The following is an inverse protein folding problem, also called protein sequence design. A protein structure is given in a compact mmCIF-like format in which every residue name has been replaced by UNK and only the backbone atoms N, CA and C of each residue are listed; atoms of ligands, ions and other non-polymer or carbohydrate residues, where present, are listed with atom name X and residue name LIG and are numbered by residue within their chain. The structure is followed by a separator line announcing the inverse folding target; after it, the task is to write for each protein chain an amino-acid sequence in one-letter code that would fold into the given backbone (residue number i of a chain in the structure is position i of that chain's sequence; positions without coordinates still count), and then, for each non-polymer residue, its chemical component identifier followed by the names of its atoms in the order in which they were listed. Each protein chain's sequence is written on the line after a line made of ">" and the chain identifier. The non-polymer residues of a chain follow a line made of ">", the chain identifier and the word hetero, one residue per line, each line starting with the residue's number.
data_IF_435497758070
#
_entry.id   IF_435497758070
#
_cell.length_a   1.000
_cell.length_b   1.000
_cell.length_c   1.000
_cell.angle_alpha   90.00
_cell.angle_beta   90.00
_cell.angle_gamma   90.00
#
_symmetry.space_group_name_H-M   'P 1'
#
loop_
_entity.id
_entity.type
_entity.pdbx_description
1 polymer ?
#
# COMPACT_ATOMS: atom_id res chain seq x y z
N UNK A 1 -16.60 -12.63 -61.29
CA UNK A 1 -17.28 -11.82 -59.94
C UNK A 1 -17.06 -12.66 -58.52
N UNK A 2 -17.31 -14.26 -58.77
CA UNK A 2 -17.24 -14.78 -57.90
C UNK A 2 -15.73 -15.34 -57.42
N UNK A 3 -14.82 -15.86 -58.59
CA UNK A 3 -13.25 -16.00 -58.32
C UNK A 3 -12.48 -14.83 -57.74
N UNK A 4 -13.03 -13.32 -57.97
CA UNK A 4 -12.45 -12.48 -57.22
C UNK A 4 -12.78 -12.07 -55.92
N UNK A 5 -14.12 -12.63 -55.47
CA UNK A 5 -14.57 -12.23 -54.43
C UNK A 5 -13.82 -13.58 -53.00
N UNK A 6 -13.69 -14.59 -53.96
CA UNK A 6 -12.51 -16.06 -53.54
C UNK A 6 -11.77 -15.27 -52.82
N UNK A 7 -10.82 -14.71 -54.25
CA UNK A 7 -9.00 -14.60 -53.70
C UNK A 7 -9.12 -13.60 -52.66
N UNK A 8 -10.07 -12.30 -52.79
CA UNK A 8 -9.87 -11.50 -51.84
C UNK A 8 -10.19 -12.35 -50.35
N UNK A 9 -11.52 -12.79 -49.98
CA UNK A 9 -11.51 -13.43 -48.92
C UNK A 9 -10.23 -14.54 -48.33
N UNK A 10 -9.74 -15.35 -49.65
CA UNK A 10 -8.10 -15.84 -49.10
C UNK A 10 -6.98 -14.92 -48.64
N UNK A 11 -7.15 -13.82 -48.89
CA UNK A 11 -6.33 -12.86 -48.77
C UNK A 11 -6.09 -12.31 -47.50
N UNK A 12 -7.71 -12.04 -47.33
CA UNK A 12 -8.20 -11.35 -45.61
C UNK A 12 -7.88 -12.35 -44.60
N UNK A 13 -8.17 -13.52 -44.95
CA UNK A 13 -7.96 -14.54 -43.97
C UNK A 13 -6.74 -14.44 -43.50
N UNK A 14 -6.24 -14.68 -44.47
CA UNK A 14 -4.56 -14.93 -44.42
C UNK A 14 -3.65 -13.85 -43.36
N UNK A 15 -3.87 -12.63 -43.86
CA UNK A 15 -3.50 -11.43 -43.17
C UNK A 15 -4.52 -11.39 -41.70
N UNK A 16 -5.79 -11.98 -41.41
CA UNK A 16 -5.96 -12.19 -40.06
C UNK A 16 -5.15 -13.24 -39.08
N UNK A 17 -4.90 -14.44 -40.10
CA UNK A 17 -3.92 -15.48 -39.42
C UNK A 17 -2.72 -15.14 -38.90
N UNK A 18 -2.13 -13.82 -39.75
CA UNK A 18 -1.00 -13.26 -40.16
C UNK A 18 -1.00 -12.86 -38.09
N UNK A 19 -2.01 -11.73 -37.93
CA UNK A 19 -2.37 -10.99 -36.95
C UNK A 19 -2.41 -11.20 -35.75
N UNK A 20 -3.06 -12.42 -35.97
CA UNK A 20 -3.35 -13.68 -34.76
C UNK A 20 -2.11 -14.22 -34.47
N UNK A 21 -1.42 -14.62 -35.38
CA UNK A 21 -0.01 -15.12 -35.29
C UNK A 21 0.98 -14.20 -34.56
N UNK A 22 1.07 -13.26 -34.79
CA UNK A 22 2.00 -12.29 -33.93
C UNK A 22 1.32 -11.81 -32.43
N UNK A 23 -0.02 -11.72 -32.29
CA UNK A 23 -0.60 -11.45 -30.95
C UNK A 23 0.00 -12.68 -30.24
N UNK A 24 -0.34 -13.94 -30.54
CA UNK A 24 0.20 -14.68 -29.88
C UNK A 24 1.34 -15.05 -29.60
N UNK A 25 2.20 -14.52 -30.46
CA UNK A 25 3.77 -14.86 -30.31
C UNK A 25 4.15 -13.57 -28.88
N UNK A 26 3.70 -12.52 -29.21
CA UNK A 26 4.14 -11.32 -28.25
C UNK A 26 3.41 -12.06 -27.03
N UNK A 27 2.19 -12.67 -26.86
CA UNK A 27 1.20 -12.92 -25.51
C UNK A 27 2.56 -14.25 -24.56
N UNK A 28 3.45 -14.76 -25.66
CA UNK A 28 4.49 -16.12 -25.77
C UNK A 28 5.45 -15.33 -24.68
N UNK A 29 5.83 -14.34 -25.52
CA UNK A 29 6.98 -13.48 -25.13
C UNK A 29 6.79 -12.29 -23.72
N UNK A 30 5.91 -11.71 -23.88
CA UNK A 30 5.29 -11.27 -22.69
C UNK A 30 5.06 -12.17 -21.15
N UNK A 31 4.80 -13.39 -21.49
CA UNK A 31 4.59 -14.72 -20.56
C UNK A 31 6.01 -15.40 -20.03
N UNK A 32 6.69 -15.37 -21.23
CA UNK A 32 8.19 -15.78 -20.99
C UNK A 32 8.97 -14.83 -20.30
N UNK A 33 8.87 -13.12 -20.06
CA UNK A 33 9.58 -12.38 -19.94
C UNK A 33 9.31 -12.10 -18.08
N UNK A 34 7.84 -13.00 -18.06
CA UNK A 34 6.98 -12.24 -16.36
C UNK A 34 7.53 -13.65 -15.91
N UNK A 35 7.68 -14.62 -16.37
CA UNK A 35 8.05 -16.09 -15.92
C UNK A 35 9.61 -15.64 -15.33
N UNK A 36 10.28 -14.73 -16.04
CA UNK A 36 11.86 -14.89 -16.02
C UNK A 36 12.11 -13.72 -14.66
N UNK A 37 11.00 -12.66 -15.10
CA UNK A 37 10.99 -11.86 -13.50
C UNK A 37 10.04 -12.42 -12.16
N UNK A 38 9.64 -13.78 -12.69
CA UNK A 38 9.23 -14.15 -11.57
C UNK A 38 9.96 -15.42 -10.41
N UNK A 39 10.85 -14.84 -9.86
CA UNK A 39 12.07 -16.03 -9.26
C UNK A 39 11.17 -16.49 -7.69
N UNK A 40 10.66 -15.53 -7.29
CA UNK A 40 10.28 -15.87 -5.89
C UNK A 40 11.31 -15.34 -4.90
N UNK A 41 11.94 -14.44 -5.37
CA UNK A 41 13.38 -14.07 -4.40
C UNK A 41 13.94 -12.38 -4.22
N UNK A 42 14.15 -12.14 -3.23
CA UNK A 42 14.72 -10.66 -3.32
C UNK A 42 16.23 -10.66 -3.81
N UNK A 43 16.03 -9.63 -4.19
CA UNK A 43 17.78 -9.38 -4.40
C UNK A 43 18.48 -9.07 -2.91
N UNK A 44 19.58 -9.59 -2.79
CA UNK A 44 20.65 -9.36 -1.68
C UNK A 44 20.51 -7.45 -1.21
N UNK A 45 20.60 -7.24 -0.10
CA UNK A 45 21.18 -5.86 0.32
C UNK A 45 22.65 -5.50 0.26
N UNK A 46 22.79 -4.47 -0.43
CA UNK A 46 24.00 -4.26 -1.18
C UNK A 46 25.07 -2.96 -0.70
N UNK A 47 25.80 -2.88 -0.07
CA UNK A 47 26.35 -1.65 0.05
C UNK A 47 26.45 -0.43 -1.00
N UNK A 48 27.22 0.67 -0.80
CA UNK A 48 27.09 1.76 -2.00
C UNK A 48 28.43 1.81 -2.87
N UNK A 49 29.48 0.09 -2.70
CA UNK A 49 30.05 -0.50 -3.75
C UNK A 49 29.47 -1.22 -4.22
N UNK A 50 28.38 -1.63 -4.40
CA UNK A 50 27.55 -2.88 -4.86
C UNK A 50 27.43 -4.69 -4.18
N UNK A 51 28.82 -4.37 -3.08
CA UNK A 51 29.18 -5.60 -2.37
C UNK A 51 27.67 -5.85 -1.66
N UNK A 52 27.33 -7.24 -1.12
CA UNK A 52 26.33 -7.61 -0.08
C UNK A 52 26.60 -7.74 0.91
N UNK A 53 26.03 -6.93 1.86
CA UNK A 53 26.31 -6.40 3.25
C UNK A 53 26.29 -8.00 4.37
N UNK A 54 27.15 -8.00 4.55
CA UNK A 54 27.36 -9.72 5.14
C UNK A 54 26.48 -9.48 6.65
N UNK A 55 25.62 -10.34 6.63
CA UNK A 55 25.05 -10.36 7.51
C UNK A 55 23.12 -10.08 7.87
N UNK A 56 23.26 -9.46 6.19
CA UNK A 56 21.93 -9.15 5.98
C UNK A 56 20.84 -9.65 5.73
N UNK A 57 19.54 -9.52 6.24
CA UNK A 57 18.37 -10.58 5.56
C UNK A 57 17.58 -9.79 4.59
N UNK A 58 17.34 -10.63 3.96
CA UNK A 58 16.61 -10.64 2.39
C UNK A 58 16.13 -11.76 1.92
N UNK A 59 14.66 -12.09 2.80
CA UNK A 59 13.96 -13.19 2.75
C UNK A 59 12.33 -13.25 2.44
N UNK A 60 12.29 -14.12 1.63
CA UNK A 60 10.79 -14.29 1.39
C UNK A 60 9.67 -15.65 2.10
N UNK A 61 8.99 -15.28 3.53
CA UNK A 61 8.65 -16.18 3.99
C UNK A 61 7.16 -16.47 4.29
N UNK A 62 6.90 -17.40 4.15
CA UNK A 62 5.33 -18.05 4.45
C UNK A 62 5.20 -19.07 5.60
N UNK A 63 3.86 -18.63 6.44
CA UNK A 63 3.11 -19.11 7.88
C UNK A 63 2.17 -19.23 7.69
N UNK A 64 1.20 -20.33 8.44
CA UNK A 64 -0.02 -19.86 9.27
C UNK A 64 -0.25 -19.05 9.84
N UNK A 65 -0.83 -17.92 9.21
CA UNK A 65 -1.93 -16.97 10.07
C UNK A 65 -3.12 -17.21 10.57
N UNK A 66 -3.78 -17.53 11.64
CA UNK A 66 -5.29 -17.79 12.31
C UNK A 66 -5.01 -19.30 11.44
N UNK A 67 -5.85 -19.22 10.21
CA UNK A 67 -6.49 -20.64 9.59
C UNK A 67 -5.86 -20.36 8.32
N UNK A 68 -4.82 -19.30 7.94
CA UNK A 68 -4.21 -19.76 6.59
C UNK A 68 -3.00 -19.14 5.83
N UNK A 69 -2.46 -19.86 5.11
CA UNK A 69 -0.91 -19.67 4.83
C UNK A 69 -0.53 -18.13 4.52
N UNK A 70 -0.33 -17.23 5.01
CA UNK A 70 0.09 -15.66 4.62
C UNK A 70 1.44 -15.65 4.49
N UNK A 71 1.82 -14.77 3.50
CA UNK A 71 3.32 -14.55 3.22
C UNK A 71 3.84 -13.21 3.71
N UNK A 72 5.04 -12.97 3.60
CA UNK A 72 5.52 -11.50 4.52
C UNK A 72 7.18 -11.98 3.71
N UNK A 73 7.71 -10.55 3.56
CA UNK A 73 9.25 -10.59 3.38
C UNK A 73 9.45 -10.06 4.25
N UNK A 74 10.85 -9.96 4.43
CA UNK A 74 12.02 -9.66 5.96
C UNK A 74 12.84 -9.04 5.09
N UNK A 75 13.27 -7.91 5.62
CA UNK A 75 14.31 -7.10 5.29
C UNK A 75 15.11 -6.20 6.20
N UNK A 76 16.54 -6.18 6.28
CA UNK A 76 17.29 -5.50 7.07
C UNK A 76 18.74 -5.46 6.39
N UNK A 77 19.64 -4.54 6.73
CA UNK A 77 21.00 -4.70 6.73
C UNK A 77 21.86 -4.74 8.29
N UNK A 78 21.25 -4.90 9.23
CA UNK A 78 21.23 -5.69 10.17
C UNK A 78 20.49 -6.29 11.55
N UNK A 79 20.26 -7.25 11.69
CA UNK A 79 19.21 -8.40 12.50
C UNK A 79 18.61 -8.22 13.65
N UNK A 80 19.75 -7.21 14.40
CA UNK A 80 19.73 -6.96 16.07
C UNK A 80 19.21 -5.55 15.44
N UNK A 81 18.59 -4.43 14.65
CA UNK A 81 18.02 -3.42 14.54
C UNK A 81 16.41 -3.66 15.63
N UNK A 82 16.32 -2.33 15.60
CA UNK A 82 14.64 -2.63 16.17
C UNK A 82 13.77 -3.49 14.48
N UNK A 83 12.32 -3.80 15.07
CA UNK A 83 11.92 -4.54 13.88
C UNK A 83 10.17 -3.50 13.99
N UNK A 84 10.07 -3.54 12.70
CA UNK A 84 8.94 -3.07 12.14
C UNK A 84 7.96 -4.09 11.39
N UNK A 85 7.03 -4.23 11.86
CA UNK A 85 5.71 -4.33 10.91
C UNK A 85 4.98 -3.49 10.11
N UNK A 86 5.14 -3.90 8.96
CA UNK A 86 4.84 -2.89 7.81
C UNK A 86 3.13 -3.49 7.75
N UNK A 87 2.27 -2.55 7.50
CA UNK A 87 0.81 -3.13 7.34
C UNK A 87 1.11 -1.94 5.87
N UNK A 88 0.41 -3.02 4.61
CA UNK A 88 0.39 -1.90 3.27
C UNK A 88 -0.72 -1.44 3.31
N UNK A 89 -1.26 -0.33 2.07
CA UNK A 89 -2.69 0.34 1.90
C UNK A 89 -3.29 -0.75 1.22
N UNK A 90 -4.48 0.04 0.52
CA UNK A 90 -5.33 -0.39 -0.51
C UNK A 90 -6.80 0.25 0.38
N UNK A 91 -7.49 -1.08 0.90
CA UNK A 91 -6.89 -2.67 0.86
C UNK A 91 -6.61 -3.26 -0.15
N UNK A 92 -5.20 -4.23 -0.01
CA UNK A 92 -5.12 -5.06 -0.74
C UNK A 92 -4.22 -4.95 -1.58
N UNK A 93 -3.45 -3.85 -1.37
CA UNK A 93 -1.96 -3.41 -2.38
C UNK A 93 -0.92 -3.33 -1.31
N UNK A 94 -0.01 -4.72 -1.41
CA UNK A 94 1.52 -4.65 -0.92
C UNK A 94 2.33 -3.47 -1.63
N UNK A 95 2.98 -3.17 -0.90
CA UNK A 95 4.07 -2.02 -1.50
C UNK A 95 5.24 -2.31 -1.54
N UNK A 96 5.71 -3.03 -0.88
CA UNK A 96 7.49 -3.62 -1.32
C UNK A 96 7.65 -3.71 -2.89
N UNK A 97 6.91 -3.90 -3.82
CA UNK A 97 7.23 -3.88 -5.53
C UNK A 97 7.46 -2.39 -5.43
N UNK A 98 6.57 -1.61 -5.73
CA UNK A 98 6.85 0.03 -5.42
C UNK A 98 7.78 0.62 -4.79
N UNK A 99 8.21 0.26 -3.81
CA UNK A 99 9.03 0.45 -2.46
C UNK A 99 10.43 0.62 -2.96
N UNK A 100 10.81 -0.97 -3.80
CA UNK A 100 11.87 -1.32 -4.45
C UNK A 100 12.20 -0.86 -5.68
N UNK A 101 11.10 -0.12 -6.15
CA UNK A 101 11.24 0.50 -7.70
C UNK A 101 12.03 1.89 -7.22
N UNK A 102 11.73 2.20 -6.57
CA UNK A 102 12.74 3.67 -6.30
C UNK A 102 14.05 3.56 -6.17
N UNK A 103 14.88 3.61 -7.14
CA UNK A 103 16.40 3.06 -7.16
C UNK A 103 17.22 4.17 -6.29
N UNK A 104 17.10 5.63 -5.77
CA UNK A 104 18.14 6.12 -5.05
C UNK A 104 17.42 6.66 -3.84
N UNK A 105 16.69 5.68 -3.11
CA UNK A 105 15.85 5.98 -1.50
C UNK A 105 16.70 5.77 -0.73
N UNK A 106 16.80 6.18 0.46
CA UNK A 106 17.10 6.45 2.19
C UNK A 106 16.11 5.22 2.54
N UNK A 107 16.76 4.16 2.82
CA UNK A 107 16.01 3.09 3.30
C UNK A 107 15.88 2.58 4.72
N UNK A 108 14.65 2.34 4.98
CA UNK A 108 14.43 1.97 6.49
C UNK A 108 15.08 0.37 6.74
N UNK A 109 15.46 -0.04 5.58
CA UNK A 109 15.82 -1.57 6.25
C UNK A 109 17.78 -0.96 6.68
N UNK A 110 17.86 -0.11 6.73
CA UNK A 110 19.50 0.31 7.41
C UNK A 110 19.50 0.78 8.46
N UNK A 111 18.32 0.74 9.33
CA UNK A 111 18.28 1.27 10.72
C UNK A 111 17.63 0.44 11.19
N UNK A 112 16.33 -0.38 10.43
CA UNK A 112 15.42 -1.60 10.86
C UNK A 112 15.46 -2.72 9.99
N UNK A 113 14.70 -3.97 11.24
CA UNK A 113 14.48 -4.87 10.11
C UNK A 113 12.69 -5.45 10.10
N UNK A 114 12.69 -4.76 8.49
CA UNK A 114 11.08 -4.31 7.87
C UNK A 114 10.53 -5.83 7.82
N UNK A 115 9.45 -5.83 8.28
CA UNK A 115 8.66 -7.05 7.73
C UNK A 115 7.34 -6.62 6.86
N UNK A 116 7.30 -6.88 5.70
CA UNK A 116 6.57 -6.33 4.69
C UNK A 116 5.21 -7.43 4.43
N UNK A 117 4.53 -7.39 5.35
CA UNK A 117 3.63 -8.70 4.97
C UNK A 117 2.32 -8.39 4.06
N UNK A 118 2.17 -9.60 2.93
CA UNK A 118 1.17 -9.24 2.17
C UNK A 118 -0.05 -10.22 2.90
N UNK A 119 -1.06 -8.85 3.60
CA UNK A 119 -2.01 -9.07 4.14
C UNK A 119 -2.96 -10.17 3.43
N UNK A 120 -3.71 -10.95 4.10
CA UNK A 120 -5.13 -11.69 4.18
C UNK A 120 -5.47 -11.50 2.74
N UNK A 121 -5.62 -12.34 1.73
CA UNK A 121 -6.05 -12.29 0.71
C UNK A 121 -5.53 -11.47 -0.40
N UNK A 122 -4.12 -11.36 -0.26
CA UNK A 122 -3.75 -9.76 -1.50
C UNK A 122 -2.01 -10.69 -1.93
N UNK A 123 -1.20 -10.49 -2.77
CA UNK A 123 -0.23 -10.82 -3.09
C UNK A 123 0.31 -12.85 -2.76
N UNK A 124 0.73 -13.15 -1.89
CA UNK A 124 1.28 -14.60 -1.77
C UNK A 124 0.39 -14.99 -0.52
N UNK A 125 -0.55 -14.46 0.07
CA UNK A 125 -1.57 -14.30 1.24
C UNK A 125 -2.94 -14.83 0.15
N UNK A 126 -3.30 -14.82 -1.16
CA UNK A 126 -3.98 -15.07 -1.92
C UNK A 126 -4.44 -16.14 -2.13
N UNK A 127 -5.77 -17.02 -1.82
CA UNK A 127 -6.20 -18.01 -1.90
C UNK A 127 -8.01 -17.91 -2.55
N UNK A 128 -7.96 -18.27 -3.20
CA UNK A 128 -9.43 -18.67 -4.60
C UNK A 128 -10.45 -18.76 -4.04
N UNK A 129 -10.25 -19.29 -2.56
CA UNK A 129 -11.42 -19.64 -1.87
C UNK A 129 -12.14 -18.77 -0.48
N UNK A 130 -11.19 -17.60 -0.55
CA UNK A 130 -11.62 -16.74 0.57
C UNK A 130 -12.90 -15.81 -0.06
N UNK A 131 -13.59 -15.95 1.01
CA UNK A 131 -15.00 -14.78 0.98
C UNK A 131 -15.01 -13.95 2.23
N UNK A 132 -16.15 -13.06 2.05
CA UNK A 132 -16.38 -11.97 2.68
C UNK A 132 -16.19 -12.20 3.97
N UNK A 133 -16.40 -13.53 4.92
CA UNK A 133 -16.67 -13.95 6.00
C UNK A 133 -15.18 -14.24 6.43
N UNK A 134 -14.36 -14.89 5.43
CA UNK A 134 -12.67 -14.79 5.97
C UNK A 134 -12.05 -13.20 5.87
N UNK A 135 -12.68 -12.29 5.38
CA UNK A 135 -11.98 -10.77 5.26
C UNK A 135 -12.27 -10.07 6.77
N UNK A 136 -12.83 -10.57 7.39
CA UNK A 136 -13.31 -9.42 8.36
C UNK A 136 -12.17 -8.64 8.96
N UNK A 137 -12.13 -7.15 9.31
CA UNK A 137 -11.19 -6.78 10.48
C UNK A 137 -10.25 -7.37 11.52
N UNK A 138 -11.51 -8.16 11.92
CA UNK A 138 -11.00 -9.06 13.17
C UNK A 138 -9.89 -9.77 12.85
N UNK A 139 -9.77 -10.73 12.00
CA UNK A 139 -8.92 -11.49 11.35
C UNK A 139 -7.83 -11.18 10.89
N UNK A 140 -7.68 -9.95 10.38
CA UNK A 140 -6.56 -8.84 9.76
C UNK A 140 -5.79 -8.55 11.12
N UNK A 141 -6.83 -7.93 12.19
CA UNK A 141 -6.16 -7.67 13.75
C UNK A 141 -5.73 -8.76 14.32
N UNK A 142 -5.88 -10.08 14.31
CA UNK A 142 -5.66 -11.36 14.85
C UNK A 142 -4.31 -12.15 14.30
N UNK A 143 -4.40 -11.76 12.75
CA UNK A 143 -3.04 -12.31 11.88
C UNK A 143 -2.12 -11.09 11.95
N UNK A 144 -2.33 -10.20 12.26
CA UNK A 144 -1.60 -8.68 12.54
C UNK A 144 -0.17 -9.14 14.24
N UNK A 145 -1.78 -9.48 15.20
CA UNK A 145 -0.73 -10.14 15.87
C UNK A 145 0.07 -11.05 16.28
N UNK A 146 -0.51 -12.06 15.72
CA UNK A 146 0.39 -13.32 15.62
C UNK A 146 1.72 -13.03 14.69
N UNK A 147 1.66 -12.52 13.73
CA UNK A 147 3.05 -12.02 13.00
C UNK A 147 3.81 -11.02 13.98
N UNK A 148 3.48 -10.59 14.76
CA UNK A 148 4.30 -9.47 15.47
C UNK A 148 4.75 -10.40 16.76
N UNK A 149 3.75 -11.76 17.45
CA UNK A 149 4.59 -12.44 18.36
C UNK A 149 5.64 -13.65 17.51
N UNK A 150 5.37 -13.70 16.08
CA UNK A 150 6.56 -14.31 15.39
C UNK A 150 7.74 -13.66 15.26
N UNK A 151 7.39 -12.13 14.95
CA UNK A 151 8.30 -11.43 14.74
C UNK A 151 9.25 -11.15 16.12
N UNK A 152 8.84 -10.96 17.26
CA UNK A 152 9.15 -10.93 18.59
C UNK A 152 9.94 -12.09 19.00
N UNK A 153 9.53 -13.55 18.86
CA UNK A 153 10.26 -14.76 19.01
C UNK A 153 11.40 -14.88 18.15
N UNK A 154 11.73 -14.46 16.68
CA UNK A 154 12.40 -14.62 15.96
C UNK A 154 13.50 -14.12 16.13
N UNK A 155 13.24 -12.52 16.36
CA UNK A 155 14.47 -11.19 16.87
C UNK A 155 14.94 -11.05 18.03
N UNK A 156 14.54 -12.30 18.94
CA UNK A 156 14.63 -11.80 20.70
C UNK A 156 14.08 -10.19 20.93
N UNK A 157 12.58 -10.15 20.47
CA UNK A 157 12.26 -8.63 20.81
C UNK A 157 11.24 -8.83 21.95
N UNK A 158 11.38 -7.86 23.10
CA UNK A 158 9.88 -7.87 23.80
C UNK A 158 8.87 -7.16 23.16
N UNK A 159 9.10 -6.03 22.34
CA UNK A 159 8.51 -5.27 21.48
C UNK A 159 8.83 -5.41 20.54
N UNK A 160 7.79 -4.94 19.15
CA UNK A 160 8.37 -4.06 18.37
C UNK A 160 7.07 -2.64 17.79
N UNK A 161 7.92 -1.97 16.43
CA UNK A 161 7.13 -0.89 16.17
C UNK A 161 5.78 -1.35 14.97
N UNK A 162 4.47 -0.87 14.72
CA UNK A 162 4.02 -1.21 13.99
C UNK A 162 3.73 0.03 13.35
N UNK A 163 3.90 0.00 11.78
CA UNK A 163 3.70 0.71 10.84
C UNK A 163 2.92 0.53 9.85
N UNK A 164 1.89 1.61 9.42
CA UNK A 164 0.41 1.18 9.05
C UNK A 164 0.00 2.52 7.89
N UNK A 165 0.18 2.22 6.41
CA UNK A 165 -0.31 2.71 5.51
C UNK A 165 -1.84 2.90 4.63
N UNK A 166 -2.23 4.18 5.03
CA UNK A 166 -3.58 4.21 4.42
C UNK A 166 -4.55 3.34 4.86
N UNK A 167 -5.49 2.06 4.28
CA UNK A 167 -5.80 0.67 4.95
C UNK A 167 -5.17 0.27 6.16
N UNK A 168 -3.65 -0.03 5.94
CA UNK A 168 -2.90 -0.58 7.05
C UNK A 168 -2.77 0.77 8.04
N UNK A 169 -3.26 1.88 7.97
CA UNK A 169 -2.97 3.02 8.99
C UNK A 169 -4.53 2.70 10.17
N UNK A 170 -5.85 2.27 9.32
CA UNK A 170 -6.63 1.99 9.74
C UNK A 170 -7.15 0.75 10.66
N UNK A 171 -5.99 -0.60 9.98
CA UNK A 171 -5.74 -1.47 10.71
C UNK A 171 -4.90 -1.07 11.86
N UNK A 172 -3.91 -0.55 11.61
CA UNK A 172 -3.35 -0.03 12.68
C UNK A 172 -3.92 0.10 13.95
N UNK A 173 -4.77 1.11 13.58
CA UNK A 173 -5.30 1.63 15.38
C UNK A 173 -6.15 0.23 15.57
N UNK A 174 -6.62 -0.30 14.66
CA UNK A 174 -7.52 -1.52 15.47
C UNK A 174 -6.32 -2.54 16.12
N UNK A 175 -5.54 -2.72 15.45
CA UNK A 175 -4.56 -3.84 16.40
C UNK A 175 -3.53 -3.16 17.47
N UNK A 176 -3.51 -1.76 17.56
CA UNK A 176 -2.92 -1.30 19.26
C UNK A 176 -4.12 -0.93 19.98
N UNK A 177 -5.15 -0.60 19.76
CA UNK A 177 -6.52 -0.58 20.99
C UNK A 177 -6.62 -1.98 21.50
N UNK A 178 -6.36 -3.37 20.73
CA UNK A 178 -6.27 -4.39 20.88
C UNK A 178 -5.24 -5.22 22.02
N UNK A 179 -4.16 -4.67 21.49
CA UNK A 179 -2.72 -5.65 21.79
C UNK A 179 -1.64 -4.33 21.93
N UNK A 180 -1.98 -3.28 22.43
CA UNK A 180 -0.97 -2.00 22.89
C UNK A 180 0.53 -2.77 23.57
N UNK A 181 0.09 -3.84 24.12
CA UNK A 181 1.51 -4.49 25.24
C UNK A 181 2.43 -4.78 24.10
N UNK A 182 2.33 -4.60 23.03
CA UNK A 182 3.14 -5.61 21.80
C UNK A 182 4.33 -4.68 21.03
N UNK A 183 3.71 -3.14 21.44
CA UNK A 183 4.37 -2.29 20.03
C UNK A 183 5.05 -1.08 21.37
N UNK A 184 6.09 -0.42 21.00
CA UNK A 184 6.95 0.50 21.61
C UNK A 184 6.16 1.89 20.72
N UNK A 185 5.81 1.64 19.86
CA UNK A 185 5.02 2.82 19.16
C UNK A 185 4.16 2.70 17.99
N UNK A 186 3.43 3.06 17.30
CA UNK A 186 2.07 2.78 15.91
C UNK A 186 2.55 4.34 15.44
N UNK A 187 3.06 3.65 14.30
CA UNK A 187 3.14 4.83 12.85
C UNK A 187 2.51 4.88 11.82
N UNK A 188 1.25 5.82 11.81
CA UNK A 188 0.60 6.27 10.87
C UNK A 188 0.57 6.90 9.73
N UNK A 189 0.80 6.47 8.49
CA UNK A 189 1.23 6.87 6.83
C UNK A 189 -0.15 7.14 6.33
N UNK A 190 -0.43 8.18 6.13
CA UNK A 190 -1.71 8.67 5.38
C UNK A 190 -3.11 7.98 6.35
N UNK A 191 -3.16 8.44 7.57
CA UNK A 191 -3.48 8.06 8.31
C UNK A 191 -5.30 8.16 8.22
N UNK A 192 -5.98 7.34 8.21
CA UNK A 192 -7.41 6.91 8.06
C UNK A 192 -8.15 6.98 9.10
N UNK A 193 -8.85 8.37 9.43
CA UNK A 193 -10.11 8.36 10.77
C UNK A 193 -11.35 8.84 10.10
N UNK A 194 -11.85 9.66 9.28
CA UNK A 194 -13.07 9.31 8.88
C UNK A 194 -13.20 9.11 7.25
N UNK A 195 -13.29 8.23 6.65
CA UNK A 195 -13.13 7.67 5.66
C UNK A 195 -13.85 8.13 4.48
N UNK A 196 -15.34 8.44 5.28
CA UNK A 196 -16.84 8.85 4.64
C UNK A 196 -16.78 10.47 3.88
N UNK A 197 -16.26 10.68 5.03
CA UNK A 197 -16.04 12.54 5.08
C UNK A 197 -15.07 13.34 4.47
N UNK A 198 -13.37 12.56 3.94
CA UNK A 198 -12.04 12.43 3.38
C UNK A 198 -12.81 12.46 1.99
N UNK A 199 -13.74 11.49 1.69
CA UNK A 199 -14.12 11.41 0.31
C UNK A 199 -14.86 12.35 -0.48
N UNK A 200 -15.91 13.03 0.76
CA UNK A 200 -16.78 14.28 0.14
C UNK A 200 -15.82 14.69 0.51
N UNK A 201 -14.88 15.59 1.13
CA UNK A 201 -13.88 16.79 0.82
C UNK A 201 -12.88 16.54 -0.24
N UNK A 202 -12.47 15.39 -0.46
CA UNK A 202 -11.77 15.46 -1.65
C UNK A 202 -12.67 15.51 -3.26
N UNK A 203 -14.18 15.12 -2.89
CA UNK A 203 -14.75 15.40 -4.40
C UNK A 203 -15.27 16.84 -4.07
N UNK A 204 -15.70 17.56 -2.89
CA UNK A 204 -15.73 19.02 -3.25
C UNK A 204 -14.41 20.29 -3.51
N UNK A 205 -13.06 19.24 -3.39
CA UNK A 205 -11.88 19.89 -3.52
C UNK A 205 -11.89 19.55 -5.58
N UNK A 206 -11.89 18.57 -5.88
CA UNK A 206 -11.97 18.40 -7.52
C UNK A 206 -13.26 18.62 -8.10
N UNK A 207 -14.25 19.27 -7.45
CA UNK A 207 -15.30 19.88 -8.06
C UNK A 207 -14.87 21.49 -8.27
N UNK A 208 -14.35 21.85 -7.31
CA UNK A 208 -13.40 23.46 -7.49
C UNK A 208 -12.63 23.70 -8.01
N UNK A 209 -11.35 22.84 -8.04
CA UNK A 209 -10.28 22.61 -8.63
C UNK A 209 -11.16 22.73 -10.22
N UNK A 210 -11.98 22.10 -10.57
CA UNK A 210 -12.32 21.94 -11.43
C UNK A 210 -13.18 23.08 -12.63
N UNK A 211 -14.03 23.80 -11.75
CA UNK A 211 -14.64 24.96 -11.96
C UNK A 211 -13.18 25.95 -12.31
N UNK A 212 -12.79 26.35 -11.16
CA UNK A 212 -11.80 27.07 -11.56
C UNK A 212 -10.48 27.09 -12.96
N UNK A 213 -10.50 26.11 -13.11
CA UNK A 213 -9.75 25.83 -14.18
C UNK A 213 -10.46 25.34 -15.75
N UNK A 214 -11.52 25.74 -15.71
CA UNK A 214 -13.07 25.34 -16.64
C UNK A 214 -12.32 23.75 -17.29
N UNK A 215 -12.24 23.13 -16.64
CA UNK A 215 -12.47 22.05 -17.08
C UNK A 215 -13.92 21.18 -17.15
N UNK A 216 -14.58 21.04 -18.30
CA UNK A 216 -15.76 20.90 -18.32
C UNK A 216 -16.17 18.91 -18.23
N UNK A 217 -15.03 18.51 -19.00
CA UNK A 217 -14.80 16.97 -18.73
C UNK A 217 -14.82 16.37 -17.52
N UNK A 218 -14.28 16.65 -16.44
CA UNK A 218 -13.89 16.62 -15.56
C UNK A 218 -15.58 16.92 -14.24
N UNK A 219 -15.91 18.14 -14.56
CA UNK A 219 -17.20 18.94 -14.41
C UNK A 219 -18.43 17.90 -14.60
N UNK A 220 -18.25 17.33 -15.95
CA UNK A 220 -19.53 16.31 -16.31
C UNK A 220 -19.66 14.98 -15.31
N UNK A 221 -18.20 14.48 -15.08
CA UNK A 221 -17.95 13.07 -14.49
C UNK A 221 -18.15 12.90 -13.33
N UNK A 222 -17.72 14.36 -12.58
CA UNK A 222 -17.90 14.70 -11.26
C UNK A 222 -19.47 14.46 -10.87
N UNK A 223 -20.25 15.28 -11.97
CA UNK A 223 -21.99 15.31 -11.66
C UNK A 223 -22.83 14.16 -12.15
N UNK A 224 -22.34 13.26 -11.88
CA UNK A 224 -22.50 12.00 -12.40
C UNK A 224 -22.77 11.63 -10.79
N UNK A 225 -22.09 11.76 -9.55
CA UNK A 225 -22.55 11.35 -8.47
C UNK A 225 -22.55 12.31 -7.42
N UNK A 226 -23.75 11.99 -6.06
CA UNK A 226 -23.73 13.34 -5.45
C UNK A 226 -23.07 12.45 -4.27
N UNK A 227 -22.21 13.40 -3.91
CA UNK A 227 -21.43 13.25 -2.21
C UNK A 227 -22.09 12.88 -1.15
N UNK A 228 -23.35 13.35 -1.05
CA UNK A 228 -24.46 13.32 0.00
C UNK A 228 -25.01 11.85 -0.01
N UNK A 229 -25.31 11.62 -1.19
CA UNK A 229 -26.22 10.02 -1.01
C UNK A 229 -25.56 9.24 -0.28
N UNK A 230 -26.57 8.28 0.22
CA UNK A 230 -26.75 6.86 0.59
C UNK A 230 -25.55 6.07 -0.47
N UNK A 231 -24.47 5.59 0.22
CA UNK A 231 -24.05 4.77 -0.71
C UNK A 231 -22.73 5.20 -1.72
N UNK A 232 -22.51 6.77 -1.03
CA UNK A 232 -21.25 7.24 -1.46
C UNK A 232 -20.11 6.89 -0.53
N UNK A 233 -18.75 6.56 -1.06
CA UNK A 233 -18.48 6.20 -2.56
C UNK A 233 -18.74 5.22 -3.27
N UNK A 234 -19.40 5.69 -4.87
CA UNK A 234 -19.75 4.51 -5.14
C UNK A 234 -18.08 3.38 -6.14
N UNK A 235 -18.55 2.50 -6.46
CA UNK A 235 -17.16 1.47 -6.98
C UNK A 235 -16.45 2.12 -8.11
N UNK A 236 -17.50 2.18 -8.94
CA UNK A 236 -17.05 2.78 -10.07
C UNK A 236 -16.54 4.36 -10.33
N UNK A 237 -16.95 5.18 -9.02
CA UNK A 237 -16.63 6.34 -8.86
C UNK A 237 -14.55 6.31 -8.25
N UNK A 238 -14.80 5.37 -7.16
CA UNK A 238 -13.36 5.35 -6.63
C UNK A 238 -12.43 4.84 -7.72
N UNK A 239 -12.84 3.79 -8.63
CA UNK A 239 -11.68 3.21 -9.17
C UNK A 239 -11.76 4.16 -10.60
N UNK A 240 -12.60 4.97 -11.15
CA UNK A 240 -12.23 5.72 -12.28
C UNK A 240 -12.20 7.29 -11.98
N UNK A 241 -13.45 7.58 -11.33
CA UNK A 241 -13.84 9.39 -11.88
C UNK A 241 -12.61 9.92 -10.73
N UNK A 242 -12.95 9.33 -9.50
CA UNK A 242 -11.85 9.47 -8.42
C UNK A 242 -10.11 9.34 -8.29
N UNK A 243 -9.72 8.44 -8.57
CA UNK A 243 -8.86 8.16 -8.82
C UNK A 243 -7.87 9.00 -10.21
N UNK A 244 -8.47 8.69 -11.43
CA UNK A 244 -8.43 10.08 -12.40
C UNK A 244 -7.87 10.90 -11.87
N UNK A 245 -9.00 11.80 -10.96
CA UNK A 245 -8.79 13.67 -11.11
C UNK A 245 -7.73 13.38 -10.13
N UNK A 246 -7.82 13.01 -9.13
CA UNK A 246 -6.66 12.87 -7.75
C UNK A 246 -5.61 13.16 -7.90
N UNK A 247 -4.85 11.85 -9.20
CA UNK A 247 -3.92 11.85 -9.72
C UNK A 247 -3.09 12.62 -10.46
N UNK A 248 -4.63 13.41 -11.70
CA UNK A 248 -4.13 14.50 -12.42
C UNK A 248 -3.92 15.87 -11.39
N UNK A 249 -4.85 15.78 -10.33
CA UNK A 249 -4.33 16.82 -9.56
C UNK A 249 -3.38 17.36 -8.89
N UNK A 250 -3.01 15.91 -8.59
CA UNK A 250 -1.72 16.19 -7.32
C UNK A 250 -1.83 16.06 -6.15
N UNK A 251 -3.14 15.38 -5.81
CA UNK A 251 -3.49 14.93 -4.71
C UNK A 251 -4.15 13.47 -4.26
N UNK A 252 -3.77 12.46 -5.18
CA UNK A 252 -3.83 11.59 -5.16
C UNK A 252 -2.71 10.17 -4.49
N UNK A 253 -2.66 9.32 -5.38
CA UNK A 253 -1.31 8.69 -4.83
C UNK A 253 0.38 9.37 -4.49
N UNK A 254 0.46 9.99 -5.28
CA UNK A 254 1.58 11.22 -5.07
C UNK A 254 1.35 12.48 -6.17
N UNK A 255 2.12 13.54 -5.10
CA UNK A 255 1.37 14.70 -5.70
C UNK A 255 2.29 15.16 -7.47
N UNK A 256 3.12 14.46 -7.49
CA UNK A 256 3.84 14.49 -8.75
C UNK A 256 4.26 13.28 -9.26
N UNK A 257 4.70 13.00 -10.58
CA UNK A 257 5.29 11.95 -11.48
C UNK A 257 4.55 10.31 -11.04
N UNK A 258 3.22 10.36 -10.87
CA UNK A 258 2.34 9.52 -10.65
C UNK A 258 2.19 8.63 -11.94
N UNK A 259 2.18 7.14 -12.05
CA UNK A 259 1.90 6.85 -13.26
C UNK A 259 1.33 4.99 -12.96
N UNK A 260 -0.21 5.19 -13.27
CA UNK A 260 -0.77 3.63 -13.14
C UNK A 260 -0.25 2.90 -14.02
N UNK A 261 0.91 2.88 -15.42
CA UNK A 261 1.31 1.81 -15.81
C UNK A 261 3.02 1.85 -15.12
N UNK A 262 3.65 2.90 -14.65
CA UNK A 262 4.60 1.86 -13.69
C UNK A 262 4.26 1.69 -12.57
N UNK A 263 2.99 1.87 -11.86
CA UNK A 263 2.60 1.02 -10.67
C UNK A 263 2.67 -0.83 -10.87
N UNK A 264 1.83 -0.57 -12.17
CA UNK A 264 1.48 -2.44 -12.31
C UNK A 264 3.11 -2.55 -13.36
N UNK A 265 3.76 -2.21 -13.94
CA UNK A 265 4.94 -2.62 -14.29
C UNK A 265 6.16 -2.88 -12.88
N UNK A 266 5.45 -2.11 -12.01
CA UNK A 266 6.72 -2.65 -10.65
C UNK A 266 6.14 -3.58 -9.89
N UNK A 267 4.83 -4.16 -9.82
CA UNK A 267 4.06 -5.02 -9.24
C UNK A 267 4.67 -6.68 -10.29
N UNK A 268 4.25 -6.45 -11.62
CA UNK A 268 4.75 -7.35 -12.88
C UNK A 268 5.99 -7.22 -12.84
N UNK A 269 7.15 -6.89 -12.60
CA UNK A 269 8.61 -6.92 -12.57
C UNK A 269 9.23 -7.18 -11.39
N UNK A 270 8.33 -7.40 -10.26
CA UNK A 270 9.30 -7.39 -9.17
C UNK A 270 9.12 -8.58 -8.98
N UNK A 271 10.50 -8.73 -8.18
CA UNK A 271 11.53 -10.63 -8.24
C UNK A 271 11.04 -11.13 -7.37
N UNK A 272 10.61 -10.39 -6.48
CA UNK A 272 10.35 -10.85 -5.02
C UNK A 272 8.81 -11.50 -5.16
N UNK A 273 8.08 -11.97 -5.68
CA UNK A 273 6.95 -12.67 -5.99
C UNK A 273 7.47 -13.78 -7.07
N UNK A 274 6.64 -15.01 -7.06
CA UNK A 274 6.67 -15.81 -8.09
C UNK A 274 4.68 -15.54 -9.41
N UNK A 275 4.73 -16.42 -10.25
CA UNK A 275 3.90 -16.16 -11.04
C UNK A 275 2.25 -15.71 -10.34
N UNK A 276 2.16 -16.98 -9.21
CA UNK A 276 0.93 -17.26 -8.60
C UNK A 276 0.94 -15.92 -7.97
N UNK A 277 1.94 -15.22 -6.97
CA UNK A 277 1.75 -14.11 -6.16
C UNK A 277 1.33 -12.95 -7.08
N UNK A 278 2.17 -12.40 -8.49
CA UNK A 278 1.74 -11.96 -8.91
C UNK A 278 0.02 -11.32 -9.39
N UNK A 279 -0.11 -13.04 -9.72
CA UNK A 279 -1.87 -12.88 -10.09
C UNK A 279 -2.68 -13.10 -8.55
N UNK A 280 -2.64 -13.16 -7.46
CA UNK A 280 -2.72 -12.90 -6.56
C UNK A 280 -2.70 -12.05 -5.80
N UNK A 281 -1.47 -10.93 -6.50
CA UNK A 281 -1.76 -9.28 -6.27
C UNK A 281 -3.23 -8.57 -6.57
N UNK A 282 -3.40 -8.90 -8.20
CA UNK A 282 -4.02 -8.35 -8.92
C UNK A 282 -5.77 -8.74 -8.65
N UNK A 283 -5.86 -9.86 -8.16
CA UNK A 283 -7.36 -10.55 -8.02
C UNK A 283 -7.60 -10.37 -6.15
N UNK A 284 -6.12 -10.19 -5.74
CA UNK A 284 -6.56 -10.17 -3.75
C UNK A 284 -6.63 -8.32 -4.10
N UNK A 285 -6.31 -7.55 -4.96
CA UNK A 285 -6.69 -5.95 -4.87
C UNK A 285 -8.11 -6.10 -4.87
N UNK A 286 -8.65 -6.41 -5.77
CA UNK A 286 -10.18 -6.23 -6.21
C UNK A 286 -11.01 -6.87 -5.26
N UNK A 287 -10.82 -8.42 -4.81
CA UNK A 287 -11.34 -9.23 -3.86
C UNK A 287 -11.65 -8.33 -2.91
N UNK A 288 -10.24 -7.62 -1.94
CA UNK A 288 -9.85 -6.11 -1.18
C UNK A 288 -11.09 -5.03 -1.08
N UNK A 289 -11.00 -4.67 -2.54
CA UNK A 289 -11.73 -3.35 -2.35
C UNK A 289 -13.01 -3.68 -2.30
N UNK A 290 -13.44 -4.67 -3.00
CA UNK A 290 -15.01 -5.39 -2.85
C UNK A 290 -14.90 -5.62 -1.35
N UNK A 291 -14.79 -6.15 -0.72
CA UNK A 291 -15.37 -6.65 0.50
C UNK A 291 -15.09 -5.78 1.79
N UNK A 292 -13.11 -5.58 1.91
CA UNK A 292 -12.68 -5.06 3.07
C UNK A 292 -12.49 -3.06 2.94
N UNK A 293 -12.55 -2.55 1.75
CA UNK A 293 -12.62 -1.45 1.64
C UNK A 293 -13.89 -0.71 2.68
N UNK A 294 -14.89 -1.10 2.58
CA UNK A 294 -15.81 -0.53 3.25
C UNK A 294 -15.86 -0.27 5.01
N UNK A 295 -15.68 -1.16 5.04
CA UNK A 295 -14.83 -0.96 6.89
C UNK A 295 -14.40 0.34 7.17
N UNK A 296 -13.75 0.76 6.49
CA UNK A 296 -13.18 2.40 6.69
C UNK A 296 -14.04 3.30 6.42
N UNK A 297 -15.60 3.25 5.54
CA UNK A 297 -16.12 3.77 5.10
C UNK A 297 -17.22 3.95 6.38
N UNK A 298 -17.48 2.98 6.77
CA UNK A 298 -18.56 3.00 7.79
C UNK A 298 -17.64 3.37 8.86
N UNK A 299 -17.05 3.04 9.55
CA UNK A 299 -16.30 3.58 10.66
C UNK A 299 -15.55 4.35 10.65
N UNK A 300 -16.15 5.62 11.68
CA UNK A 300 -15.79 7.01 12.49
C UNK A 300 -14.83 6.69 13.50
N UNK A 301 -13.26 6.73 13.59
CA UNK A 301 -12.68 6.78 14.52
C UNK A 301 -12.70 8.39 15.62
N UNK A 302 -13.30 8.80 14.94
CA UNK A 302 -13.40 10.39 16.16
C UNK A 302 -14.25 9.44 16.92
N UNK A 303 -15.19 8.57 17.05
CA UNK A 303 -16.05 8.14 17.63
C UNK A 303 -15.78 6.91 18.56
N UNK A 304 -14.80 5.96 17.82
CA UNK A 304 -14.77 4.65 17.89
C UNK A 304 -13.28 4.29 18.54
N UNK A 305 -12.20 5.19 18.34
CA UNK A 305 -10.76 4.98 18.68
C UNK A 305 -10.55 6.65 18.89
N UNK A 306 -10.25 6.92 20.07
CA UNK A 306 -9.41 7.97 20.57
C UNK A 306 -8.61 7.98 22.00
N UNK A 307 -8.57 6.47 22.94
CA UNK A 307 -7.62 6.62 23.39
C UNK A 307 -6.85 5.09 23.39
N UNK A 308 -5.21 5.34 23.52
CA UNK A 308 -4.68 4.40 23.10
C UNK A 308 -3.24 4.15 24.77
N UNK A 309 -2.94 3.29 24.95
CA UNK A 309 -1.99 2.64 26.01
C UNK A 309 -0.49 3.18 25.11
N UNK A 310 -0.45 3.13 24.05
CA UNK A 310 0.85 2.78 22.98
C UNK A 310 0.87 4.60 22.31
N UNK A 311 2.02 4.82 22.11
CA UNK A 311 2.73 6.24 21.49
C UNK A 311 2.33 6.36 20.05
N UNK A 312 1.44 7.15 19.92
CA UNK A 312 0.91 7.18 18.08
C UNK A 312 1.36 8.25 16.94
N UNK A 313 2.15 8.68 16.48
CA UNK A 313 3.26 9.24 15.15
C UNK A 313 2.08 9.25 14.13
N UNK A 314 1.91 10.14 13.43
CA UNK A 314 0.76 9.97 11.90
C UNK A 314 1.92 11.18 11.21
N UNK A 315 2.38 10.31 9.66
CA UNK A 315 2.97 11.02 8.80
C UNK A 315 1.74 11.35 7.76
N UNK A 316 2.01 12.19 7.33
CA UNK A 316 1.28 12.72 6.33
C UNK A 316 1.09 14.05 5.13
N UNK A 317 1.02 13.72 4.57
CA UNK A 317 1.47 14.69 3.34
C UNK A 317 -0.21 15.77 3.07
N UNK A 318 1.10 17.24 3.11
CA UNK A 318 -0.14 18.30 3.24
C UNK A 318 -0.87 18.04 2.19
N UNK A 319 -0.74 17.65 0.99
CA UNK A 319 -1.29 17.56 -0.53
C UNK A 319 -2.73 16.29 -0.39
N UNK A 320 -2.43 15.65 0.70
CA UNK A 320 -3.22 14.10 0.71
C UNK A 320 -4.37 14.21 1.11
N UNK A 321 -5.50 14.24 0.13
CA UNK A 321 -7.09 14.09 -0.11
C UNK A 321 -7.52 12.52 -0.57
N UNK A 322 -6.33 11.55 -0.94
CA UNK A 322 -6.84 10.10 -0.60
C UNK A 322 -7.78 9.94 0.96
N UNK A 323 -6.90 9.92 1.72
CA UNK A 323 -6.99 10.23 3.11
C UNK A 323 -6.62 11.89 3.49
N UNK A 324 -7.85 12.73 4.38
CA UNK A 324 -7.58 13.78 4.85
C UNK A 324 -6.56 14.51 5.63
N UNK A 325 -5.50 15.49 4.95
CA UNK A 325 -4.97 15.67 6.11
C UNK A 325 -5.29 16.67 7.26
N UNK A 326 -6.45 17.63 6.97
CA UNK A 326 -7.49 18.07 8.01
C UNK A 326 -7.94 17.21 8.82
N UNK A 327 -8.23 15.88 8.67
CA UNK A 327 -8.95 15.38 9.39
C UNK A 327 -8.13 14.33 10.67
N UNK A 328 -6.76 14.46 9.67
CA UNK A 328 -5.51 13.72 10.31
C UNK A 328 -4.95 14.58 11.41
N UNK A 329 -4.69 16.08 10.88
CA UNK A 329 -4.63 16.92 12.23
C UNK A 329 -5.80 17.02 13.23
N UNK A 330 -6.88 17.09 13.03
CA UNK A 330 -7.84 17.01 14.03
C UNK A 330 -7.86 15.79 14.90
N UNK A 331 -7.65 14.83 14.33
CA UNK A 331 -7.89 13.87 15.08
C UNK A 331 -6.72 13.11 16.23
N UNK A 332 -5.44 13.64 15.44
CA UNK A 332 -4.03 13.70 16.08
C UNK A 332 -4.40 14.96 17.68
N UNK A 333 -4.58 15.87 17.40
CA UNK A 333 -5.28 16.75 18.42
C UNK A 333 -6.47 16.56 19.84
N UNK A 334 -7.40 15.57 19.25
CA UNK A 334 -8.54 14.84 19.81
C UNK A 334 -7.97 13.55 21.07
N UNK A 335 -7.21 12.61 19.98
CA UNK A 335 -6.94 11.62 20.48
C UNK A 335 -6.12 11.51 22.00
N UNK A 336 -6.17 10.52 22.96
CA UNK A 336 -5.32 10.27 24.15
C UNK A 336 -4.51 9.45 23.78
N UNK A 337 -2.99 9.47 23.91
CA UNK A 337 -1.65 8.57 24.32
C UNK A 337 -0.78 9.01 25.14
N UNK A 338 0.51 8.25 25.50
CA UNK A 338 1.25 8.60 26.21
C UNK A 338 2.59 9.52 25.41
N UNK A 339 2.55 9.34 24.30
CA UNK A 339 2.85 10.38 23.33
C UNK A 339 2.65 10.42 22.14
N UNK A 340 2.54 11.53 21.37
CA UNK A 340 1.73 11.43 19.80
C UNK A 340 2.53 13.03 19.02
N UNK A 341 2.45 12.84 17.80
CA UNK A 341 2.86 13.61 17.05
C UNK A 341 2.34 13.64 15.84
N UNK A 342 2.32 14.88 15.46
CA UNK A 342 1.49 14.73 13.34
C UNK A 342 2.93 15.53 12.81
N UNK A 343 4.03 14.82 11.90
CA UNK A 343 5.07 15.08 11.13
C UNK A 343 4.24 15.41 9.76
N UNK A 344 4.12 16.63 8.90
CA UNK A 344 3.29 16.83 7.96
C UNK A 344 4.60 16.97 7.12
N UNK A 345 4.42 16.49 5.95
CA UNK A 345 5.60 16.18 4.93
C UNK A 345 5.06 16.95 3.42
N UNK A 346 5.73 18.34 3.59
CA UNK A 346 4.93 19.49 2.64
C UNK A 346 5.36 19.56 1.49
N UNK A 347 5.48 18.55 0.92
CA UNK A 347 5.91 18.21 -0.75
C UNK A 347 5.30 16.86 -1.18
N UNK A 348 4.27 16.31 0.00
CA UNK A 348 4.02 15.08 -0.44
C UNK A 348 2.32 15.28 -0.38
N UNK A 349 1.64 14.03 -1.50
CA UNK A 349 0.16 13.57 -1.04
C UNK A 349 0.43 12.52 -0.33
N UNK A 350 0.00 11.24 -0.81
CA UNK A 350 -0.71 10.13 0.04
C UNK A 350 0.69 9.64 0.62
N UNK A 351 1.90 9.46 -0.26
CA UNK A 351 2.56 8.67 -0.22
C UNK A 351 4.08 9.38 0.27
N UNK A 352 4.15 9.80 1.61
CA UNK A 352 5.58 10.46 1.91
C UNK A 352 6.86 10.15 2.35
N UNK A 353 6.73 8.72 2.31
CA UNK A 353 7.71 7.34 2.44
C UNK A 353 8.34 7.17 0.73
N UNK A 354 7.57 7.64 0.08
CA UNK A 354 8.19 7.77 -0.87
C UNK A 354 8.56 8.87 -1.96
N UNK A 355 7.61 9.59 -1.78
CA UNK A 355 7.49 11.13 -2.46
C UNK A 355 8.85 11.98 -1.20
N UNK A 356 9.08 12.09 0.00
CA UNK A 356 10.19 12.40 0.86
C UNK A 356 10.61 11.64 1.95
N UNK A 357 11.48 10.33 0.90
CA UNK A 357 12.21 9.53 1.90
C UNK A 357 13.10 9.61 2.98
N UNK A 358 13.95 10.54 2.88
CA UNK A 358 15.02 10.67 3.62
C UNK A 358 14.71 11.36 5.12
N UNK A 359 13.43 12.21 4.74
CA UNK A 359 13.05 13.12 5.43
C UNK A 359 12.22 11.89 6.61
N UNK A 360 11.36 11.39 5.81
CA UNK A 360 10.66 10.37 6.46
C UNK A 360 10.92 9.26 7.46
N UNK A 361 12.27 8.54 7.44
CA UNK A 361 13.45 7.72 7.23
C UNK A 361 14.38 8.50 8.41
N UNK A 362 14.23 9.52 8.47
CA UNK A 362 14.73 10.48 9.53
C UNK A 362 13.89 10.74 10.55
N UNK A 363 12.77 10.90 10.21
CA UNK A 363 11.54 11.10 11.49
C UNK A 363 11.45 9.66 12.50
N UNK A 364 11.57 8.51 11.46
CA UNK A 364 11.22 7.16 12.14
C UNK A 364 12.33 7.13 12.82
N UNK A 365 13.56 7.28 12.34
CA UNK A 365 14.61 7.08 13.21
C UNK A 365 14.71 7.71 14.73
N UNK A 366 14.14 9.34 14.57
CA UNK A 366 13.88 10.19 15.59
C UNK A 366 13.07 9.92 16.76
N UNK A 367 11.96 8.91 16.26
CA UNK A 367 10.82 8.05 17.11
C UNK A 367 11.62 7.03 17.90
N UNK A 368 12.41 6.31 16.72
CA UNK A 368 12.87 4.99 17.82
C UNK A 368 13.98 5.39 18.61
N UNK A 369 15.16 6.26 18.56
CA UNK A 369 15.63 7.10 19.65
C UNK A 369 14.78 7.58 21.09
N UNK A 370 13.83 8.08 20.86
CA UNK A 370 12.86 8.35 21.56
C UNK A 370 12.48 7.19 22.90
N UNK A 371 12.57 6.01 22.33
CA UNK A 371 11.31 4.78 22.62
C UNK A 371 12.43 3.63 23.10
N UNK A 372 13.23 4.01 22.59
CA UNK A 372 14.64 2.73 22.75
C UNK A 372 16.29 3.44 23.46
N UNK A 373 16.26 4.44 23.14
CA UNK A 373 17.43 4.88 23.77
C UNK A 373 18.74 4.07 22.38
N UNK A 374 18.30 4.05 21.71
CA UNK A 374 19.18 4.04 19.92
C UNK A 374 19.94 5.01 20.03
N UNK A 375 21.13 5.38 20.01
CA UNK A 375 21.82 6.12 19.80
C UNK A 375 22.39 5.67 17.97
N UNK A 376 21.55 6.29 16.76
CA UNK A 376 22.18 5.86 15.75
C UNK A 376 23.64 6.68 15.00
N UNK A 377 24.66 6.60 14.46
CA UNK A 377 25.55 7.79 14.31
C UNK A 377 25.28 8.67 13.65
N UNK A 378 25.16 9.75 13.80
CA UNK A 378 24.67 10.71 12.90
C UNK A 378 25.76 11.20 11.78
N UNK A 379 25.59 10.29 10.43
CA UNK A 379 26.24 10.33 9.38
C UNK A 379 26.72 12.10 8.78
#
# INVERSE_FOLDING_TARGET
>A
MVLIINWKMKNTLKVILWIVAVLVALILIMVVVLWIASPGKLPLLKDAEGKVIPGSISERREIILGDIEQGFFIRSENPDNPVILYLHGGPGSPELPMIMAVEERERLEKYFTVCYWDQRGTGMSYRSNLGADDLTVQHYVDDARDLTKYLMERFGKDKIYLMGLSWGSYLGIKVIEQYPELYYAYMGIGQVTHQHLSEQLAYEYMLDHANEVNEHKALKKLGQYDPLSEGFPQLDYLMGTRTTLMNKYGIGIMREDFSMFSLVMDVMMFRGYKMCDKVGYVRGSLLALENVFYFMIDDNLFESSTNFDVPVYIFHGLYDYQVSYALATEYVNMIEAPAKGLYTFEKSAHSPNMEEPARFVRVVRDIAELHHGLIYPLD
#
